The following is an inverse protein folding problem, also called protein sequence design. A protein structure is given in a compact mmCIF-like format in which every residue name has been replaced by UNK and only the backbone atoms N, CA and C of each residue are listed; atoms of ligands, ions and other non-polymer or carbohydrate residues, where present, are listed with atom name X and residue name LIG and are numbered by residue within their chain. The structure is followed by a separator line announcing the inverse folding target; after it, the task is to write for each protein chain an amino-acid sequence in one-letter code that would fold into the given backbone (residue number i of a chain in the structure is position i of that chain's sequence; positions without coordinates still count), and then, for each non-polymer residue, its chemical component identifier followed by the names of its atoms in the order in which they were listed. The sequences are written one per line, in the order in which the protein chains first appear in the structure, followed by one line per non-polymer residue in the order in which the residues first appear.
data_IF_229724324785
#
_entry.id   IF_229724324785
#
_cell.length_a   1.000
_cell.length_b   1.000
_cell.length_c   1.000
_cell.angle_alpha   90.00
_cell.angle_beta   90.00
_cell.angle_gamma   90.00
#
_symmetry.space_group_name_H-M   'P 1'
#
loop_
_entity.id
_entity.type
_entity.pdbx_description
1 polymer ?
#
# COMPACT_ATOMS: atom_id res chain seq x y z
N UNK A 1 14.68 8.32 -16.77
CA UNK A 1 14.62 7.35 -17.11
C UNK A 1 14.49 6.56 -15.92
N UNK A 2 15.93 6.51 -14.89
CA UNK A 2 15.98 6.15 -13.43
C UNK A 2 15.07 6.32 -12.84
N UNK A 3 14.18 7.54 -12.34
CA UNK A 3 13.10 7.73 -11.54
C UNK A 3 11.66 6.96 -11.74
N UNK A 4 11.52 6.79 -13.16
CA UNK A 4 10.41 6.02 -13.72
C UNK A 4 10.87 4.57 -13.26
N UNK A 5 12.20 3.83 -13.94
CA UNK A 5 12.17 2.69 -13.35
C UNK A 5 12.17 1.85 -11.82
N UNK A 6 13.30 3.31 -10.74
CA UNK A 6 13.30 2.87 -9.35
C UNK A 6 11.56 3.20 -8.84
N UNK A 7 10.60 4.01 -9.13
CA UNK A 7 9.70 4.50 -8.35
C UNK A 7 8.65 3.52 -8.77
N UNK A 8 8.58 2.60 -9.96
CA UNK A 8 7.67 1.89 -10.85
C UNK A 8 7.93 0.10 -10.33
N UNK A 9 8.86 -0.14 -9.98
CA UNK A 9 9.36 -1.36 -9.67
C UNK A 9 9.07 -2.22 -8.50
N UNK A 10 9.84 -1.18 -7.50
CA UNK A 10 10.01 -2.14 -6.03
C UNK A 10 8.95 -1.47 -5.28
N UNK A 11 7.83 -0.74 -5.28
CA UNK A 11 6.25 0.12 -4.55
C UNK A 11 5.43 -0.96 -5.35
N UNK A 12 5.54 -1.18 -6.93
CA UNK A 12 4.34 -2.57 -6.95
C UNK A 12 4.55 -3.82 -6.38
N UNK A 13 6.03 -4.01 -7.27
CA UNK A 13 5.90 -5.54 -6.51
C UNK A 13 5.64 -5.96 -5.62
N UNK A 14 6.19 -4.85 -3.94
CA UNK A 14 5.82 -4.79 -2.74
C UNK A 14 4.24 -5.05 -2.33
N UNK A 15 3.52 -4.22 -3.15
CA UNK A 15 1.92 -4.10 -3.34
C UNK A 15 1.43 -5.72 -3.35
N UNK A 16 1.91 -5.89 -4.78
CA UNK A 16 1.44 -7.44 -5.78
C UNK A 16 1.96 -8.64 -4.40
N UNK A 17 3.18 -8.29 -3.86
CA UNK A 17 3.18 -9.30 -2.91
C UNK A 17 2.54 -8.98 -1.24
N UNK A 18 2.24 -8.19 -1.34
CA UNK A 18 0.97 -7.75 0.20
C UNK A 18 -0.18 -8.29 -0.13
N UNK A 19 -0.48 -8.49 -1.87
CA UNK A 19 -2.03 -8.72 -1.82
C UNK A 19 -1.93 -10.02 -1.52
N UNK A 20 -0.64 -11.12 -1.81
CA UNK A 20 -1.00 -12.90 -1.40
C UNK A 20 -0.52 -12.81 0.29
N UNK A 21 -0.03 -11.90 0.58
CA UNK A 21 0.56 -12.04 2.17
C UNK A 21 -0.63 -11.70 3.11
N UNK A 22 -1.53 -10.77 2.81
CA UNK A 22 -3.02 -10.06 3.03
C UNK A 22 -4.05 -11.26 2.80
N UNK A 23 -3.63 -11.62 1.98
CA UNK A 23 -5.17 -12.42 1.71
C UNK A 23 -4.53 -13.68 2.78
N UNK A 24 -3.65 -14.50 3.10
CA UNK A 24 -3.10 -15.61 3.70
C UNK A 24 -3.19 -14.82 5.31
N UNK A 25 -3.31 -13.87 5.46
CA UNK A 25 -3.38 -13.38 6.93
C UNK A 25 -4.83 -12.96 7.44
N UNK A 26 -5.45 -12.79 6.43
CA UNK A 26 -7.06 -12.31 6.53
C UNK A 26 -7.93 -13.57 5.11
N UNK A 27 -8.06 -14.43 5.59
CA UNK A 27 -8.10 -15.38 4.77
C UNK A 27 -9.77 -15.12 3.87
N UNK A 28 -10.66 -14.51 5.02
CA UNK A 28 -12.00 -14.09 4.75
C UNK A 28 -11.99 -13.02 3.65
N UNK A 29 -11.25 -12.31 3.42
CA UNK A 29 -11.38 -11.70 2.81
C UNK A 29 -11.09 -11.54 1.23
N UNK A 30 -10.61 -12.51 1.17
CA UNK A 30 -10.14 -13.37 -0.21
C UNK A 30 -11.38 -14.18 -0.68
N UNK A 31 -12.03 -14.49 -0.08
CA UNK A 31 -13.60 -15.68 -0.29
C UNK A 31 -14.71 -14.31 -0.59
N UNK A 32 -14.69 -12.88 0.55
CA UNK A 32 -15.09 -12.13 -0.11
C UNK A 32 -14.81 -11.53 -1.35
N UNK A 33 -13.81 -11.27 -2.13
CA UNK A 33 -13.46 -10.99 -3.37
C UNK A 33 -13.87 -11.95 -4.54
N UNK A 34 -13.24 -12.72 -3.77
CA UNK A 34 -13.85 -14.43 -4.49
C UNK A 34 -15.19 -14.52 -4.87
N UNK A 35 -16.22 -14.32 -4.36
CA UNK A 35 -17.49 -14.45 -4.17
C UNK A 35 -17.88 -12.76 -5.43
N UNK A 36 -18.00 -11.18 -4.87
CA UNK A 36 -17.63 -10.42 -5.42
C UNK A 36 -16.27 -10.06 -6.20
N UNK A 37 -16.28 -9.55 -7.58
CA UNK A 37 -15.31 -8.84 -8.40
C UNK A 37 -15.52 -7.51 -8.44
N UNK A 38 -16.59 -7.18 -7.89
CA UNK A 38 -17.01 -5.27 -8.12
C UNK A 38 -16.10 -4.97 -6.52
N UNK A 39 -15.41 -5.65 -6.00
CA UNK A 39 -14.49 -5.17 -4.85
C UNK A 39 -13.07 -5.29 -5.54
N UNK A 40 -12.78 -5.81 -6.53
CA UNK A 40 -11.32 -5.54 -6.65
C UNK A 40 -10.85 -4.39 -6.87
N UNK A 41 -11.43 -3.33 -7.09
CA UNK A 41 -10.91 -2.36 -7.64
C UNK A 41 -10.76 -1.16 -5.95
N UNK A 42 -11.64 -1.36 -4.87
CA UNK A 42 -11.33 -1.11 -3.15
C UNK A 42 -10.14 -2.01 -2.73
N UNK A 43 -10.41 -3.21 -2.94
CA UNK A 43 -9.23 -3.95 -2.49
C UNK A 43 -7.74 -3.45 -3.22
N UNK A 44 -7.72 -3.37 -4.11
CA UNK A 44 -5.97 -2.51 -4.62
C UNK A 44 -5.98 -1.45 -3.43
N UNK A 45 -6.91 -0.63 -3.20
CA UNK A 45 -7.00 0.77 -2.63
C UNK A 45 -6.71 0.65 -1.35
N UNK A 46 -7.02 -0.75 -0.54
CA UNK A 46 -6.90 -1.29 0.69
C UNK A 46 -5.95 -2.01 1.12
N UNK A 47 -5.39 -2.83 0.29
CA UNK A 47 -3.88 -3.28 0.14
C UNK A 47 -2.68 -2.29 0.21
N UNK A 48 -2.60 -1.12 -0.45
CA UNK A 48 -2.07 -0.04 -0.70
C UNK A 48 -2.10 0.74 -0.06
N UNK A 49 -3.01 0.65 1.03
CA UNK A 49 -3.14 1.28 2.55
C UNK A 49 -2.11 1.02 3.00
N UNK A 50 -3.16 -0.39 3.51
CA UNK A 50 -2.33 -1.19 4.51
C UNK A 50 -1.12 -1.09 4.35
N UNK A 51 -0.25 -1.94 2.72
CA UNK A 51 0.99 -2.20 2.89
C UNK A 51 2.03 -0.30 3.04
N UNK A 52 1.61 0.22 2.49
CA UNK A 52 2.37 1.97 2.43
C UNK A 52 3.78 1.42 2.14
N UNK A 53 3.97 0.72 0.59
CA UNK A 53 5.31 0.72 -0.16
C UNK A 53 6.16 1.75 0.89
N UNK A 54 6.03 2.72 0.50
CA UNK A 54 6.99 3.98 1.26
C UNK A 54 6.79 4.33 2.20
N UNK A 55 7.38 4.30 3.22
CA UNK A 55 7.25 4.76 4.78
C UNK A 55 6.87 6.47 4.93
N UNK A 56 7.41 6.51 4.40
CA UNK A 56 7.44 8.39 4.82
C UNK A 56 8.32 9.20 3.18
N UNK A 57 8.07 10.60 3.17
CA UNK A 57 8.48 11.13 2.19
C UNK A 57 8.92 12.65 2.60
N UNK A 58 10.34 13.45 2.32
CA UNK A 58 10.95 14.41 3.04
C UNK A 58 10.35 15.61 1.89
N UNK A 59 10.14 16.47 2.73
CA UNK A 59 10.00 18.16 1.92
C UNK A 59 10.87 18.96 3.03
N UNK A 60 11.23 20.49 2.11
CA UNK A 60 12.18 21.15 3.30
C UNK A 60 10.85 22.74 2.64
N UNK A 61 10.55 23.22 4.40
CA UNK A 61 9.94 24.22 4.45
C UNK A 61 10.70 25.49 3.32
N UNK A 62 9.40 25.97 2.72
CA UNK A 62 10.30 27.35 2.01
C UNK A 62 9.55 28.36 2.67
N UNK A 63 9.09 28.37 3.75
CA UNK A 63 8.48 29.56 4.46
C UNK A 63 8.52 28.99 6.07
N UNK A 64 8.29 30.01 6.87
CA UNK A 64 7.86 29.92 8.38
C UNK A 64 6.50 29.53 8.09
N UNK A 65 6.44 28.22 8.79
CA UNK A 65 4.72 27.78 9.02
C UNK A 65 3.85 27.46 10.56
N UNK A 66 3.01 28.11 10.92
CA UNK A 66 2.51 27.60 12.00
C UNK A 66 1.63 26.22 11.61
N UNK A 67 1.96 25.03 12.75
CA UNK A 67 1.41 24.15 12.43
C UNK A 67 1.22 23.38 13.94
N UNK A 68 -0.52 23.22 14.17
CA UNK A 68 -0.92 22.59 15.60
C UNK A 68 0.48 23.43 17.09
N UNK A 69 0.47 24.62 16.73
CA UNK A 69 0.94 25.51 17.93
C UNK A 69 2.41 25.47 18.06
N UNK A 70 2.92 25.07 16.74
CA UNK A 70 4.93 24.55 16.46
C UNK A 70 4.70 25.11 15.10
N UNK A 71 5.97 26.19 15.51
CA UNK A 71 6.71 26.71 14.04
C UNK A 71 7.81 25.77 12.95
N UNK A 72 7.09 25.62 12.68
CA UNK A 72 8.15 25.09 11.07
C UNK A 72 8.87 26.23 10.41
N UNK A 73 10.64 26.51 10.97
CA UNK A 73 11.16 27.09 10.36
C UNK A 73 12.00 26.82 8.65
N UNK A 74 11.43 27.96 7.90
CA UNK A 74 12.02 28.47 6.99
C UNK A 74 13.61 27.44 6.74
N UNK A 75 13.33 26.51 5.29
CA UNK A 75 15.06 25.41 5.63
C UNK A 75 14.46 24.04 6.32
N UNK A 76 13.77 23.74 7.14
CA UNK A 76 13.17 22.51 7.96
C UNK A 76 13.07 21.79 7.04
N UNK A 77 13.39 20.20 7.67
CA UNK A 77 13.25 19.01 6.94
C UNK A 77 11.77 18.64 7.52
N UNK A 78 10.74 18.64 6.51
CA UNK A 78 9.69 18.01 7.09
C UNK A 78 9.48 16.39 7.02
N UNK A 79 9.28 15.32 7.56
CA UNK A 79 9.25 14.01 7.06
C UNK A 79 7.74 13.52 6.88
N UNK A 80 6.61 13.50 5.54
CA UNK A 80 5.91 13.04 6.10
C UNK A 80 5.67 11.56 6.29
N UNK A 81 5.09 10.99 7.47
CA UNK A 81 4.99 9.39 7.45
C UNK A 81 3.98 9.00 6.93
N UNK A 82 3.53 8.45 5.61
CA UNK A 82 2.79 7.92 5.22
C UNK A 82 1.34 6.79 5.30
N UNK A 83 3.01 6.13 6.32
CA UNK A 83 2.90 4.79 7.41
C UNK A 83 2.04 5.21 8.42
N UNK A 84 1.96 6.94 9.14
CA UNK A 84 1.38 6.78 9.89
C UNK A 84 -0.33 7.64 9.66
N UNK A 85 0.44 7.77 8.54
CA UNK A 85 -1.32 8.34 8.56
C UNK A 85 -2.56 7.83 8.05
N UNK A 86 -1.56 6.39 7.21
CA UNK A 86 -2.52 5.33 6.97
C UNK A 86 -2.76 4.19 7.95
N UNK A 87 -2.59 4.60 8.75
CA UNK A 87 -2.84 4.21 10.13
C UNK A 87 -3.70 4.65 11.32
N UNK A 88 -3.67 6.19 10.74
CA UNK A 88 -4.44 6.65 11.76
C UNK A 88 -6.28 6.77 12.28
N UNK A 89 -6.17 6.50 13.43
CA UNK A 89 -7.55 5.30 13.88
C UNK A 89 -8.93 6.99 13.87
N UNK A 90 -8.31 8.26 13.93
CA UNK A 90 -9.21 9.01 13.57
C UNK A 90 -9.62 9.38 11.96
N UNK A 91 -8.47 8.37 11.35
CA UNK A 91 -9.25 8.48 9.73
C UNK A 91 -9.80 6.96 9.39
N UNK A 92 -9.41 6.22 9.81
CA UNK A 92 -9.23 5.04 9.42
C UNK A 92 -9.56 3.64 10.65
N UNK A 93 -10.94 3.46 10.96
CA UNK A 93 -11.13 2.52 12.16
C UNK A 93 -10.64 1.28 11.63
N UNK A 94 -10.28 0.37 12.59
CA UNK A 94 -8.79 -0.85 13.15
C UNK A 94 -8.31 -0.88 11.96
N UNK A 95 -7.51 0.36 11.56
CA UNK A 95 -6.50 0.72 10.62
C UNK A 95 -5.80 -0.95 10.42
N UNK A 96 -4.78 -1.71 11.45
CA UNK A 96 -4.24 -2.50 11.11
C UNK A 96 -4.81 -3.33 10.30
N UNK A 97 -6.13 -3.86 10.49
CA UNK A 97 -7.18 -4.91 9.68
C UNK A 97 -6.95 -4.43 8.30
N UNK A 98 -6.64 -5.49 7.56
CA UNK A 98 -7.03 -5.75 6.28
C UNK A 98 -8.57 -5.76 6.09
N UNK A 99 -9.05 -4.74 5.21
CA UNK A 99 -10.56 -4.85 4.72
C UNK A 99 -10.82 -4.41 3.52
N UNK A 100 -11.23 -5.21 2.45
CA UNK A 100 -11.80 -5.22 1.27
C UNK A 100 -13.17 -4.35 0.98
N UNK A 101 -13.78 -4.56 1.85
CA UNK A 101 -14.81 -3.58 2.17
C UNK A 101 -15.32 -1.78 2.90
N UNK A 102 -13.82 -1.23 2.68
CA UNK A 102 -13.41 -0.70 3.61
C UNK A 102 -13.93 0.88 2.53
N UNK A 103 -15.26 1.65 3.27
CA UNK A 103 -15.46 2.42 2.47
C UNK A 103 -14.91 3.57 1.79
N UNK A 104 -13.31 3.63 2.95
CA UNK A 104 -12.90 4.85 2.82
C UNK A 104 -11.22 4.57 2.60
N UNK A 105 -10.97 2.96 1.82
CA UNK A 105 -10.04 2.73 1.38
C UNK A 105 -9.26 3.37 0.72
N UNK A 106 -9.96 3.93 -0.49
CA UNK A 106 -9.03 5.13 -1.16
C UNK A 106 -8.53 6.21 -0.83
N UNK A 107 -9.01 6.81 0.37
CA UNK A 107 -8.28 8.11 1.00
C UNK A 107 -6.81 7.94 1.68
N UNK A 108 -5.97 7.03 1.44
CA UNK A 108 -5.24 6.50 1.90
C UNK A 108 -3.81 7.94 1.39
N UNK A 109 -3.07 7.95 1.88
CA UNK A 109 -1.90 9.06 1.21
C UNK A 109 -0.95 7.65 0.74
N UNK A 110 -0.53 7.07 0.95
CA UNK A 110 0.57 5.92 0.15
C UNK A 110 0.75 6.60 -1.82
N UNK A 111 0.27 7.10 -1.98
CA UNK A 111 1.14 7.98 -3.21
C UNK A 111 1.21 9.80 -2.76
N UNK A 112 1.01 9.92 -1.80
CA UNK A 112 1.61 11.32 -1.51
C UNK A 112 0.13 12.18 -1.77
N UNK A 113 0.91 13.65 -1.90
CA UNK A 113 -0.31 14.57 -1.54
C UNK A 113 0.11 15.96 -2.74
N UNK A 114 -0.36 16.69 -3.17
CA UNK A 114 0.03 18.01 -4.31
C UNK A 114 0.55 17.79 -5.32
N UNK A 115 1.56 18.52 -5.32
CA UNK A 115 2.35 18.59 -6.92
C UNK A 115 3.27 17.43 -7.25
N UNK A 116 3.86 16.91 -6.12
CA UNK A 116 4.28 15.39 -5.92
C UNK A 116 3.78 13.96 -5.75
N UNK A 117 2.23 14.19 -6.11
CA UNK A 117 1.31 13.38 -5.89
C UNK A 117 2.09 11.86 -6.94
N UNK A 118 2.15 11.05 -6.74
CA UNK A 118 2.61 9.82 -7.66
C UNK A 118 2.30 10.02 -8.77
N UNK A 119 2.79 9.94 -9.88
CA UNK A 119 2.48 10.40 -11.68
C UNK A 119 1.87 8.78 -12.13
N UNK A 120 2.43 7.55 -11.38
CA UNK A 120 2.47 6.49 -11.71
C UNK A 120 1.14 5.73 -11.20
N UNK A 121 0.42 6.34 -10.68
CA UNK A 121 -0.93 6.11 -9.30
C UNK A 121 -2.18 5.13 -10.29
N UNK A 122 -2.26 5.56 -10.89
CA UNK A 122 -3.09 4.82 -12.51
C UNK A 122 -2.72 4.11 -12.82
N UNK A 123 -1.47 3.12 -13.39
CA UNK A 123 -1.09 2.73 -13.46
C UNK A 123 -1.06 1.34 -12.98
N UNK A 124 -0.09 2.14 -11.54
CA UNK A 124 0.11 0.78 -10.60
C UNK A 124 -1.75 0.47 -10.03
N UNK A 125 -2.61 0.89 -9.74
CA UNK A 125 -4.13 0.71 -9.44
C UNK A 125 -4.13 -0.38 -10.56
N UNK A 126 -3.80 -0.21 -12.03
CA UNK A 126 -4.18 -0.98 -12.86
C UNK A 126 -3.79 -2.60 -13.06
N UNK A 127 -2.29 -2.40 -12.84
CA UNK A 127 -1.79 -3.16 -13.17
C UNK A 127 -2.15 -4.39 -11.58
N UNK A 128 -2.48 -4.15 -10.69
CA UNK A 128 -2.89 -4.52 -9.53
C UNK A 128 -4.03 -5.46 -9.48
N UNK A 129 -5.16 -4.64 -9.87
CA UNK A 129 -6.53 -4.93 -10.23
C UNK A 129 -6.59 -6.05 -11.48
N UNK A 130 -5.57 -5.97 -12.33
CA UNK A 130 -5.48 -7.19 -13.54
C UNK A 130 -5.12 -8.40 -13.00
N UNK A 131 -3.90 -7.96 -11.52
CA UNK A 131 -3.29 -9.29 -11.03
C UNK A 131 -4.08 -9.85 -10.22
N UNK A 132 -5.28 -9.46 -9.26
CA UNK A 132 -6.31 -9.68 -8.72
C UNK A 132 -7.15 -10.39 -9.67
N UNK A 133 -7.66 -9.75 -10.60
CA UNK A 133 -8.30 -10.48 -11.78
C UNK A 133 -7.93 -12.28 -12.01
N UNK A 134 -6.79 -12.19 -12.30
CA UNK A 134 -5.68 -13.40 -13.05
C UNK A 134 -5.71 -14.16 -11.87
N UNK A 135 -5.18 -13.57 -10.75
CA UNK A 135 -5.30 -14.64 -9.63
C UNK A 135 -6.38 -15.38 -9.26
N UNK A 136 -7.35 -14.03 -9.21
CA UNK A 136 -9.37 -15.25 -8.55
C UNK A 136 -9.59 -15.79 -10.03
N UNK A 137 -9.47 -16.03 -11.36
CA UNK A 137 -9.37 -16.31 -12.16
C UNK A 137 -8.94 -18.28 -12.39
N UNK A 138 -7.46 -18.11 -11.82
CA UNK A 138 -6.84 -19.07 -11.88
C UNK A 138 -6.62 -20.13 -10.71
N UNK A 139 -6.82 -19.56 -9.45
CA UNK A 139 -6.43 -19.73 -8.06
C UNK A 139 -7.36 -20.17 -7.26
N UNK A 140 -7.81 -21.04 -5.85
CA UNK A 140 -9.29 -21.18 -5.39
C UNK A 140 -8.16 -20.80 -4.38
N UNK A 141 -6.98 -20.59 -3.89
CA UNK A 141 -6.43 -20.02 -2.85
C UNK A 141 -4.73 -20.10 -3.06
N UNK A 142 -4.34 -18.97 -2.69
CA UNK A 142 -2.77 -18.78 -2.54
C UNK A 142 -2.25 -18.72 -1.10
N UNK A 143 -1.47 -19.67 -0.52
CA UNK A 143 -1.25 -19.88 1.33
C UNK A 143 0.57 -19.49 1.18
N UNK A 144 0.51 -18.68 2.21
CA UNK A 144 2.12 -18.60 2.09
C UNK A 144 2.18 -19.88 3.27
N UNK A 145 3.55 -20.20 3.14
CA UNK A 145 4.55 -21.23 3.77
C UNK A 145 5.43 -20.73 4.71
N UNK A 146 5.56 -20.58 5.78
CA UNK A 146 6.31 -19.85 7.08
C UNK A 146 6.45 -18.44 6.99
N UNK A 147 7.39 -17.80 7.86
CA UNK A 147 7.65 -16.23 8.02
C UNK A 147 8.23 -15.39 6.57
N UNK A 148 7.40 -14.67 5.75
CA UNK A 148 8.10 -13.96 4.82
C UNK A 148 9.65 -13.27 5.60
N UNK A 149 10.26 -13.34 4.91
CA UNK A 149 11.66 -12.48 5.08
C UNK A 149 11.33 -10.97 4.30
N UNK A 150 11.55 -10.24 5.19
CA UNK A 150 11.37 -8.95 4.89
C UNK A 150 12.60 -7.78 4.48
N UNK A 151 12.66 -6.93 4.04
CA UNK A 151 13.60 -5.66 3.36
C UNK A 151 13.66 -5.55 4.35
N UNK A 152 15.50 -4.69 4.89
CA UNK A 152 15.73 -4.42 5.88
C UNK A 152 15.53 -2.91 5.67
N UNK A 153 15.21 -1.72 5.58
CA UNK A 153 14.72 -0.67 5.47
C UNK A 153 13.95 -0.16 5.94
N UNK A 154 13.94 1.49 6.31
CA UNK A 154 13.46 2.50 6.74
C UNK A 154 12.33 2.99 6.30
N UNK A 155 12.35 2.97 4.88
CA UNK A 155 11.96 3.60 3.42
C UNK A 155 11.33 2.97 2.80
N UNK A 156 11.39 1.70 2.07
CA UNK A 156 10.55 0.78 1.11
C UNK A 156 10.21 -0.53 1.92
N UNK A 157 8.84 -0.74 2.50
CA UNK A 157 8.72 -1.84 3.26
C UNK A 157 8.30 -2.85 2.00
N UNK A 158 8.93 -4.03 2.11
CA UNK A 158 8.86 -5.27 1.06
C UNK A 158 9.00 -6.78 1.67
N UNK A 159 9.45 -7.46 0.57
CA UNK A 159 9.61 -9.23 0.95
C UNK A 159 10.66 -8.97 0.30
N UNK A 160 11.91 -9.97 0.58
CA UNK A 160 13.08 -10.15 -0.45
C UNK A 160 12.98 -11.73 -0.63
N UNK A 161 12.07 -12.43 0.42
CA UNK A 161 11.40 -13.92 0.34
C UNK A 161 9.77 -14.13 0.44
N UNK A 162 9.09 -15.20 0.07
CA UNK A 162 7.82 -15.61 0.45
C UNK A 162 7.56 -16.45 -0.13
N UNK A 163 7.59 -17.57 0.32
CA UNK A 163 7.43 -18.99 -0.43
C UNK A 163 5.63 -19.29 -0.37
N UNK A 164 5.01 -19.47 -1.13
CA UNK A 164 3.61 -19.70 -1.58
C UNK A 164 3.17 -21.21 -2.07
N UNK A 165 1.85 -21.85 -1.43
CA UNK A 165 1.49 -22.80 -2.42
C UNK A 165 -0.01 -22.02 -2.97
N UNK A 166 0.23 -22.71 -4.10
CA UNK A 166 -0.98 -22.28 -5.11
C UNK A 166 -1.55 -23.67 -5.25
N UNK A 167 -3.67 -23.12 -5.01
CA UNK A 167 -3.93 -24.55 -5.22
C UNK A 167 -4.89 -23.76 -5.95
N UNK A 168 -5.42 -24.89 -7.44
CA UNK A 168 -6.42 -24.77 -8.26
C UNK A 168 -7.81 -24.83 -7.69
#
# INVERSE_FOLDING_TARGET
LILLIVGGNDTTRNSMSTSVYGSHLFPDQWDKVNANRDLIPNTVAEVIRWQTPLAYMRRTAREDVEMHGKTIKKGDKVAMWYVSGNRDERKFSNPNVLDFERENARNHISFGFGIHRCFGNRLAELQLQILWDEMLKRFSRIEVIGEPRRNISSFVKGYTKMNVIVRD
#
